data_IF_696820862145
#
_entry.id   IF_696820862145
#
_cell.length_a   1.000
_cell.length_b   1.000
_cell.length_c   1.000
_cell.angle_alpha   90.00
_cell.angle_beta   90.00
_cell.angle_gamma   90.00
#
_symmetry.space_group_name_H-M   'P 1'
#
loop_
_entity.id
_entity.type
_entity.pdbx_description
1 polymer ?
#
# COMPACT_ATOMS: atom_id res chain seq x y z
N UNK A 1 -6.01 -22.74 43.89
CA UNK A 1 -5.91 -21.38 43.50
C UNK A 1 -6.94 -21.30 42.50
N UNK A 2 -7.90 -20.38 42.57
CA UNK A 2 -9.41 -20.50 41.88
C UNK A 2 -9.04 -18.81 41.46
N UNK A 3 -8.61 -19.00 39.62
CA UNK A 3 -8.05 -17.79 38.92
C UNK A 3 -9.24 -16.58 39.07
N UNK A 4 -9.04 -15.66 39.71
CA UNK A 4 -10.23 -14.61 40.10
C UNK A 4 -10.45 -13.78 38.78
N UNK A 5 -11.56 -14.26 37.56
CA UNK A 5 -11.92 -13.75 36.92
C UNK A 5 -12.11 -12.67 36.87
N UNK A 6 -11.84 -11.29 36.43
CA UNK A 6 -12.13 -10.07 36.03
C UNK A 6 -13.61 -9.64 35.99
N UNK A 7 -14.36 -8.57 36.16
CA UNK A 7 -15.55 -8.93 35.95
C UNK A 7 -16.07 -8.39 34.60
N UNK A 8 -16.66 -9.04 33.49
CA UNK A 8 -16.93 -9.19 32.34
C UNK A 8 -18.01 -7.81 32.14
N UNK A 9 -17.39 -7.00 31.37
CA UNK A 9 -17.93 -5.38 31.26
C UNK A 9 -19.27 -5.49 30.75
N UNK A 10 -20.65 -4.92 31.12
CA UNK A 10 -21.97 -5.07 30.91
C UNK A 10 -22.19 -5.17 29.11
N UNK A 11 -21.34 -4.14 28.74
CA UNK A 11 -21.23 -3.98 27.01
C UNK A 11 -20.79 -5.55 26.79
N UNK A 12 -20.08 -5.85 26.89
CA UNK A 12 -19.74 -7.64 26.63
C UNK A 12 -20.53 -8.44 26.80
N UNK A 13 -21.53 -8.50 28.08
CA UNK A 13 -22.39 -9.21 28.12
C UNK A 13 -23.23 -8.84 27.26
N UNK A 14 -23.68 -7.78 27.12
CA UNK A 14 -24.71 -7.40 25.73
C UNK A 14 -24.18 -8.13 24.56
N UNK A 15 -23.19 -7.82 23.93
CA UNK A 15 -22.55 -8.11 22.75
C UNK A 15 -22.73 -9.67 22.98
N UNK A 16 -22.24 -10.55 23.88
CA UNK A 16 -22.43 -12.00 23.97
C UNK A 16 -23.78 -12.21 23.73
N UNK A 17 -24.93 -11.74 24.24
CA UNK A 17 -25.69 -12.28 23.76
C UNK A 17 -26.81 -11.69 22.59
N UNK A 18 -25.67 -10.75 21.45
CA UNK A 18 -26.13 -10.47 20.10
C UNK A 18 -25.83 -12.07 19.13
N UNK A 19 -26.94 -12.06 18.78
CA UNK A 19 -26.45 -13.20 17.45
C UNK A 19 -25.62 -12.85 16.34
N UNK A 20 -24.06 -12.83 16.74
CA UNK A 20 -22.87 -12.63 15.99
C UNK A 20 -23.20 -13.19 14.26
N UNK A 21 -23.21 -11.84 13.35
CA UNK A 21 -23.13 -12.49 11.98
C UNK A 21 -22.00 -13.77 11.38
N UNK A 22 -22.75 -14.54 10.48
CA UNK A 22 -21.62 -14.79 10.46
C UNK A 22 -21.32 -16.14 8.49
N UNK A 23 -20.60 -15.62 8.11
CA UNK A 23 -20.31 -15.96 6.54
C UNK A 23 -19.87 -17.26 6.54
N UNK A 24 -20.57 -17.50 5.57
CA UNK A 24 -20.62 -18.58 4.40
C UNK A 24 -19.25 -18.57 4.00
N UNK A 25 -18.32 -20.01 3.01
CA UNK A 25 -17.55 -19.81 2.56
C UNK A 25 -17.32 -19.03 1.50
N UNK A 26 -18.20 -19.10 0.62
CA UNK A 26 -17.97 -17.87 -0.26
C UNK A 26 -18.10 -16.54 0.13
N UNK A 27 -18.88 -16.02 1.01
CA UNK A 27 -19.05 -14.81 1.71
C UNK A 27 -17.65 -14.41 2.22
N UNK A 28 -16.92 -15.50 2.60
CA UNK A 28 -15.77 -15.08 3.62
C UNK A 28 -14.69 -14.98 2.88
N UNK A 29 -14.75 -15.83 1.69
CA UNK A 29 -13.83 -15.38 0.32
C UNK A 29 -13.84 -14.17 0.04
N UNK A 30 -15.02 -13.51 -0.50
CA UNK A 30 -15.10 -12.16 -0.56
C UNK A 30 -14.89 -11.13 0.16
N UNK A 31 -15.06 -11.00 1.45
CA UNK A 31 -14.48 -10.90 2.46
C UNK A 31 -13.15 -10.76 2.30
N UNK A 32 -12.31 -11.85 2.43
CA UNK A 32 -10.88 -11.66 2.68
C UNK A 32 -10.25 -11.02 1.61
N UNK A 33 -10.58 -10.87 0.18
CA UNK A 33 -10.42 -10.13 -0.88
C UNK A 33 -10.35 -8.95 -0.63
N UNK A 34 -11.40 -8.40 0.40
CA UNK A 34 -11.19 -6.88 0.62
C UNK A 34 -10.40 -6.29 1.43
N UNK A 35 -10.55 -7.49 2.68
CA UNK A 35 -9.19 -7.48 3.52
C UNK A 35 -8.19 -6.75 3.26
N UNK A 36 -8.21 -8.04 2.39
CA UNK A 36 -6.09 -7.69 1.54
C UNK A 36 -6.24 -6.60 0.61
N UNK A 37 -7.36 -5.76 0.31
CA UNK A 37 -7.42 -4.47 -0.46
C UNK A 37 -7.43 -2.96 0.05
N UNK A 38 -7.79 -3.63 1.73
CA UNK A 38 -7.61 -2.32 2.57
C UNK A 38 -6.48 -2.17 2.99
N UNK A 39 -6.20 -3.16 3.26
CA UNK A 39 -4.81 -3.35 4.26
C UNK A 39 -3.30 -2.79 3.04
N UNK A 40 -3.56 -2.95 2.00
CA UNK A 40 -2.83 -2.29 0.88
C UNK A 40 -2.81 -1.06 1.00
N UNK A 41 -3.85 -0.76 1.02
CA UNK A 41 -4.41 0.81 1.19
C UNK A 41 -4.37 1.70 2.20
N UNK A 42 -4.14 0.61 3.43
CA UNK A 42 -4.08 1.69 5.05
C UNK A 42 -2.28 2.23 4.87
N UNK A 43 -2.09 3.51 4.68
CA UNK A 43 -0.70 4.30 4.25
C UNK A 43 -0.02 3.71 5.54
N UNK A 44 -0.61 3.81 7.02
CA UNK A 44 0.19 3.85 8.22
C UNK A 44 0.72 2.32 7.82
N UNK A 45 0.32 1.15 7.97
CA UNK A 45 0.17 -0.06 8.02
C UNK A 45 1.58 -0.14 6.34
N UNK A 46 1.56 0.24 5.43
CA UNK A 46 2.29 0.26 4.65
C UNK A 46 3.54 1.21 4.86
N UNK A 47 3.70 2.27 5.63
CA UNK A 47 5.14 2.58 6.19
C UNK A 47 5.81 1.82 7.22
N UNK A 48 5.06 1.41 8.07
CA UNK A 48 5.71 0.40 8.89
C UNK A 48 6.02 -1.08 7.96
N UNK A 49 5.76 -1.71 7.28
CA UNK A 49 5.95 -2.25 6.07
C UNK A 49 7.01 -2.03 5.58
N UNK A 50 7.45 -0.96 4.68
CA UNK A 50 8.75 -0.37 4.22
C UNK A 50 9.94 -0.33 5.38
N UNK A 51 9.54 0.13 6.41
CA UNK A 51 10.46 0.83 7.33
C UNK A 51 10.77 -0.17 8.50
N UNK A 52 9.48 -1.00 9.19
CA UNK A 52 10.19 -1.61 10.78
C UNK A 52 10.09 -3.34 9.94
N UNK A 53 8.50 -3.72 9.58
CA UNK A 53 8.72 -5.45 9.33
C UNK A 53 8.30 -5.52 7.77
N UNK A 54 8.71 -5.53 6.72
CA UNK A 54 7.96 -6.50 5.33
C UNK A 54 6.85 -7.01 5.49
N UNK A 55 6.83 -7.78 6.63
CA UNK A 55 6.00 -9.05 7.12
C UNK A 55 4.81 -8.30 7.55
N UNK A 56 4.33 -7.36 8.31
CA UNK A 56 3.38 -6.73 9.06
C UNK A 56 2.06 -7.16 8.09
N UNK A 57 1.86 -6.05 6.84
CA UNK A 57 0.64 -6.64 6.43
C UNK A 57 0.27 -7.84 6.05
N UNK A 58 1.19 -9.07 5.77
CA UNK A 58 0.67 -10.60 6.04
C UNK A 58 0.27 -11.14 7.30
N UNK A 59 0.98 -10.27 8.38
CA UNK A 59 0.66 -11.16 9.53
C UNK A 59 -0.35 -10.20 10.72
N UNK A 60 -0.58 -9.57 9.96
CA UNK A 60 -2.21 -8.47 10.56
C UNK A 60 -3.19 -9.15 9.42
N UNK A 61 -2.87 -9.53 8.40
CA UNK A 61 -4.10 -10.30 7.37
C UNK A 61 -4.44 -11.47 7.70
N UNK A 62 -3.18 -12.21 8.27
CA UNK A 62 -3.33 -13.95 8.45
C UNK A 62 -4.30 -13.66 9.97
N UNK A 63 -3.83 -12.87 10.97
CA UNK A 63 -4.56 -12.58 12.19
C UNK A 63 -6.65 -12.20 11.97
N UNK A 64 -6.07 -11.25 11.23
CA UNK A 64 -7.68 -10.88 10.95
C UNK A 64 -8.42 -12.00 10.51
N UNK A 65 -8.24 -12.75 9.45
CA UNK A 65 -8.94 -13.57 8.68
C UNK A 65 -8.86 -14.80 9.63
N UNK A 66 -7.48 -15.34 10.62
CA UNK A 66 -8.28 -15.96 11.41
C UNK A 66 -9.22 -15.78 12.49
N UNK A 67 -9.24 -14.85 12.84
CA UNK A 67 -10.18 -13.92 13.99
C UNK A 67 -11.74 -13.97 13.47
N UNK A 68 -12.21 -13.32 12.08
CA UNK A 68 -13.31 -13.40 11.78
C UNK A 68 -13.61 -14.76 11.08
N UNK A 69 -12.91 -16.05 11.02
CA UNK A 69 -13.04 -17.57 11.07
C UNK A 69 -13.31 -17.93 12.18
N UNK A 70 -12.96 -17.85 13.39
CA UNK A 70 -13.23 -18.38 14.47
C UNK A 70 -14.41 -17.45 14.88
N UNK A 71 -14.52 -16.58 15.33
CA UNK A 71 -15.42 -15.77 15.89
C UNK A 71 -17.08 -15.51 15.15
N UNK A 72 -16.73 -14.85 13.84
CA UNK A 72 -17.21 -14.11 13.16
C UNK A 72 -17.37 -12.94 12.65
N UNK A 73 -18.58 -12.32 13.10
CA UNK A 73 -18.31 -10.86 13.32
C UNK A 73 -17.58 -9.96 14.47
N UNK A 74 -16.62 -9.43 14.00
CA UNK A 74 -15.81 -8.97 15.26
C UNK A 74 -15.90 -7.11 15.16
N UNK A 75 -16.32 -7.08 16.21
CA UNK A 75 -16.51 -5.44 16.24
C UNK A 75 -15.23 -4.10 16.25
N UNK A 76 -15.52 -3.18 15.73
CA UNK A 76 -14.72 -2.05 15.69
C UNK A 76 -14.05 -1.68 16.64
N UNK A 77 -14.40 -2.12 18.19
CA UNK A 77 -13.47 -1.34 19.40
C UNK A 77 -12.85 -2.92 19.60
N UNK A 78 -12.86 -3.74 19.42
CA UNK A 78 -12.08 -4.42 19.36
C UNK A 78 -10.95 -4.82 18.10
N UNK A 79 -11.60 -4.32 17.23
CA UNK A 79 -9.99 -4.48 16.22
C UNK A 79 -9.34 -3.47 16.55
N UNK A 80 -9.85 -2.01 17.03
CA UNK A 80 -9.01 -0.96 17.41
C UNK A 80 -8.17 -1.55 18.37
N UNK A 81 -8.23 -1.99 19.37
CA UNK A 81 -7.93 -2.34 20.80
C UNK A 81 -6.35 -3.31 19.90
N UNK A 82 -6.71 -4.34 19.12
CA UNK A 82 -5.60 -5.22 18.52
C UNK A 82 -5.09 -4.19 17.48
N UNK A 83 -5.28 -3.17 16.99
CA UNK A 83 -4.42 -2.72 15.95
C UNK A 83 -3.62 -1.58 16.75
N UNK A 84 -4.05 -1.61 18.03
CA UNK A 84 -3.14 0.12 18.98
C UNK A 84 -1.77 -1.43 19.23
N UNK A 85 -2.55 -2.63 19.96
CA UNK A 85 -1.31 -3.62 20.33
C UNK A 85 -0.14 -4.30 18.99
N UNK A 86 -0.58 -4.27 17.95
CA UNK A 86 -0.18 -4.55 16.82
C UNK A 86 0.78 -3.31 16.74
N UNK A 87 0.55 -2.53 16.79
CA UNK A 87 1.50 -1.08 16.14
C UNK A 87 2.70 -0.53 17.61
N UNK A 88 2.17 -0.55 18.43
CA UNK A 88 2.73 -0.35 19.55
C UNK A 88 3.84 -0.85 20.43
N UNK A 89 2.89 -2.46 20.24
CA UNK A 89 3.63 -3.80 20.87
C UNK A 89 4.94 -4.32 19.71
N UNK A 90 4.64 -4.75 18.31
CA UNK A 90 5.46 -5.68 17.72
C UNK A 90 6.44 -4.54 16.95
N UNK A 91 5.88 -3.61 17.05
CA UNK A 91 6.54 -2.14 15.47
C UNK A 91 6.75 -1.34 16.20
N UNK A 92 6.89 -0.80 17.08
CA UNK A 92 7.25 0.51 18.05
C UNK A 92 6.80 1.41 17.61
N UNK A 93 5.04 1.30 16.73
CA UNK A 93 5.27 2.61 15.33
C UNK A 93 4.15 3.18 16.52
N UNK A 94 4.02 4.35 16.91
CA UNK A 94 2.88 5.55 17.15
C UNK A 94 1.46 5.71 15.92
N UNK A 95 0.71 5.09 16.07
CA UNK A 95 -0.22 5.82 15.28
C UNK A 95 -0.84 6.55 15.92
N UNK A 96 -0.75 7.84 15.39
CA UNK A 96 -1.62 9.14 16.00
C UNK A 96 -2.73 9.70 15.12
N UNK A 97 -2.91 9.03 13.90
CA UNK A 97 -4.10 9.58 13.40
C UNK A 97 -5.59 8.40 13.64
N UNK A 98 -6.74 8.78 13.67
CA UNK A 98 -7.89 8.18 13.54
C UNK A 98 -7.78 7.20 12.37
N UNK A 99 -6.41 6.77 11.53
CA UNK A 99 -6.70 5.67 10.78
C UNK A 99 -7.14 3.73 11.11
N UNK A 100 -6.95 4.02 12.26
CA UNK A 100 -7.27 2.62 13.20
C UNK A 100 -8.39 2.36 12.89
N UNK A 101 -9.74 3.48 13.80
CA UNK A 101 -11.25 3.65 13.77
C UNK A 101 -11.31 3.24 12.50
N UNK A 102 -10.97 4.11 11.91
CA UNK A 102 -11.81 4.16 10.13
C UNK A 102 -11.66 2.80 9.63
N UNK A 103 -9.89 2.44 9.50
CA UNK A 103 -9.86 0.72 9.21
C UNK A 103 -10.86 -0.10 9.43
N UNK A 104 -10.79 -0.63 11.28
CA UNK A 104 -11.88 -1.40 11.58
C UNK A 104 -13.15 -0.95 11.25
N UNK A 105 -13.96 -0.06 11.19
CA UNK A 105 -15.31 0.29 10.39
C UNK A 105 -14.95 -0.06 9.07
N UNK A 106 -14.41 -0.21 8.14
CA UNK A 106 -14.70 -0.10 6.91
C UNK A 106 -14.68 -2.02 7.07
N UNK A 107 -13.78 -2.85 7.75
CA UNK A 107 -13.56 -4.02 8.02
C UNK A 107 -15.41 -4.52 8.50
N UNK A 108 -15.78 -3.82 9.69
CA UNK A 108 -16.77 -4.44 10.23
C UNK A 108 -17.99 -4.53 9.50
N UNK A 109 -18.40 -2.94 8.37
CA UNK A 109 -19.16 -3.11 7.15
C UNK A 109 -19.13 -3.56 6.47
N UNK A 110 -17.99 -4.15 5.88
CA UNK A 110 -17.91 -5.01 5.05
C UNK A 110 -17.77 -6.38 4.94
N UNK A 111 -17.63 -6.86 6.74
CA UNK A 111 -17.99 -8.10 6.45
C UNK A 111 -19.47 -8.46 6.73
N UNK A 112 -20.13 -7.12 7.27
CA UNK A 112 -21.69 -7.37 7.44
C UNK A 112 -22.04 -7.42 6.35
N UNK A 113 -21.85 -7.04 5.20
CA UNK A 113 -22.32 -6.57 4.14
C UNK A 113 -21.98 -8.17 3.08
N UNK A 114 -20.81 -8.72 3.50
CA UNK A 114 -20.42 -9.89 2.97
C UNK A 114 -21.28 -10.93 3.20
N UNK A 115 -22.13 -10.72 4.50
CA UNK A 115 -23.04 -11.90 5.30
C UNK A 115 -24.24 -11.56 4.76
N UNK A 116 -24.96 -10.27 4.04
CA UNK A 116 -25.74 -10.05 3.53
C UNK A 116 -26.05 -10.63 1.91
N UNK A 117 -24.72 -11.45 1.43
CA UNK A 117 -24.39 -11.28 -0.57
C UNK A 117 -24.41 -9.51 -0.68
N UNK A 118 -24.27 -8.82 -0.34
CA UNK A 118 -23.67 -7.23 -0.47
C UNK A 118 -22.24 -7.35 -0.87
N UNK A 119 -21.71 -7.54 -2.17
CA UNK A 119 -20.14 -7.09 -2.17
C UNK A 119 -19.28 -5.69 -3.04
N UNK A 120 -20.65 -5.01 -2.82
CA UNK A 120 -19.84 -3.54 -3.63
C UNK A 120 -19.03 -2.88 -2.88
N UNK A 121 -18.66 -3.06 -1.58
CA UNK A 121 -17.70 -2.38 -1.18
C UNK A 121 -16.30 -3.10 -1.12
N UNK A 122 -16.26 -4.68 -1.48
CA UNK A 122 -15.12 -5.24 -1.86
C UNK A 122 -14.61 -5.04 -2.83
N UNK A 123 -15.75 -4.76 -4.38
CA UNK A 123 -15.85 -4.54 -5.40
C UNK A 123 -15.00 -3.27 -5.71
N UNK A 124 -14.80 -1.99 -4.56
CA UNK A 124 -14.95 -0.77 -4.87
C UNK A 124 -13.24 -0.21 -4.19
N UNK A 125 -13.13 -1.26 -3.24
CA UNK A 125 -11.40 -1.50 -3.02
C UNK A 125 -11.10 -2.03 -3.77
N UNK A 126 -10.86 -3.33 -4.26
CA UNK A 126 -10.57 -4.16 -5.32
C UNK A 126 -9.79 -2.86 -6.49
N UNK A 127 -10.99 -2.20 -6.92
CA UNK A 127 -10.68 -1.02 -7.82
C UNK A 127 -10.08 0.24 -7.96
N UNK A 128 -10.15 0.42 -6.52
CA UNK A 128 -9.41 1.73 -6.02
C UNK A 128 -7.82 1.54 -5.69
N UNK A 129 -7.85 0.25 -5.50
CA UNK A 129 -6.17 -0.36 -5.17
C UNK A 129 -5.40 0.20 -6.49
N UNK A 130 -5.69 -0.18 -7.72
CA UNK A 130 -5.71 -0.16 -8.69
C UNK A 130 -4.82 1.60 -8.88
N UNK A 131 -5.59 2.42 -8.22
CA UNK A 131 -5.34 4.00 -8.48
C UNK A 131 -4.53 4.22 -7.15
N UNK A 132 -4.38 3.72 -6.07
CA UNK A 132 -3.42 4.19 -4.63
C UNK A 132 -2.27 3.53 -5.25
N UNK A 133 -2.11 2.65 -6.22
CA UNK A 133 -0.69 2.01 -6.88
C UNK A 133 -0.24 2.83 -7.52
N UNK A 134 -1.12 3.61 -8.07
CA UNK A 134 -0.46 4.80 -9.12
C UNK A 134 -0.27 5.98 -8.41
N UNK A 135 -0.63 6.40 -7.37
CA UNK A 135 -0.37 7.77 -6.64
C UNK A 135 0.66 7.42 -6.05
N UNK A 136 0.95 6.27 -5.50
CA UNK A 136 1.79 5.75 -4.04
C UNK A 136 1.91 7.25 -3.22
N UNK A 137 0.80 7.19 -2.32
CA UNK A 137 0.54 7.83 -1.11
C UNK A 137 1.49 8.01 0.08
N UNK A 138 2.16 6.42 -0.05
CA UNK A 138 3.23 6.05 0.87
C UNK A 138 4.66 6.83 0.44
N UNK A 139 4.97 6.88 -0.47
CA UNK A 139 6.08 7.76 -1.31
C UNK A 139 5.86 9.15 -0.93
N UNK A 140 4.48 10.04 -0.84
CA UNK A 140 4.66 11.42 -0.68
C UNK A 140 4.23 11.50 1.27
N UNK A 141 3.94 10.34 2.14
CA UNK A 141 4.10 10.35 3.49
C UNK A 141 5.63 10.13 4.27
N UNK A 142 6.62 10.22 3.56
CA UNK A 142 8.19 10.52 3.76
C UNK A 142 8.40 11.76 4.44
N UNK A 143 8.04 12.59 4.34
CA UNK A 143 8.61 14.33 4.23
C UNK A 143 7.43 14.84 4.63
N UNK A 144 7.07 14.73 6.06
CA UNK A 144 6.23 15.27 6.92
C UNK A 144 7.40 16.13 8.18
N UNK A 145 8.81 15.63 8.18
CA UNK A 145 9.44 16.30 9.20
C UNK A 145 10.17 17.13 8.87
N UNK A 146 10.49 18.46 9.41
CA UNK A 146 10.89 19.47 9.04
C UNK A 146 11.80 20.16 7.81
N UNK A 147 10.81 21.42 7.31
CA UNK A 147 11.33 21.89 6.58
C UNK A 147 12.40 23.42 6.66
N UNK A 148 12.81 22.96 7.98
CA UNK A 148 13.66 23.95 8.53
C UNK A 148 15.76 23.23 8.41
N UNK A 149 15.70 22.52 7.60
CA UNK A 149 17.29 22.22 7.78
C UNK A 149 17.71 21.65 6.16
N UNK A 150 17.40 22.81 5.31
CA UNK A 150 17.92 22.59 3.68
C UNK A 150 18.30 24.21 3.40
N UNK A 151 18.75 24.70 4.49
CA UNK A 151 20.09 25.92 4.04
C UNK A 151 21.35 25.68 4.79
N UNK A 152 22.09 24.35 4.10
CA UNK A 152 23.40 24.51 3.54
C UNK A 152 24.13 23.24 2.49
N UNK A 153 23.91 23.93 1.77
CA UNK A 153 25.20 22.86 0.70
C UNK A 153 24.78 23.78 -0.66
N UNK A 154 25.04 25.28 -0.60
CA UNK A 154 25.32 25.79 -2.08
C UNK A 154 26.29 26.96 -1.72
N UNK A 155 27.35 26.50 -2.04
CA UNK A 155 28.48 28.04 -2.08
C UNK A 155 29.40 26.74 -2.68
N UNK A 156 30.01 26.78 -3.74
CA UNK A 156 30.75 27.57 -4.60
C UNK A 156 32.46 27.40 -4.55
N UNK A 157 33.28 27.44 -5.93
CA UNK A 157 34.38 27.35 -5.79
C UNK A 157 35.20 25.92 -6.20
N UNK A 158 35.33 25.33 -7.52
CA UNK A 158 36.38 25.98 -8.30
C UNK A 158 37.62 25.35 -8.28
N UNK A 159 38.25 24.82 -8.95
CA UNK A 159 39.36 24.59 -9.84
C UNK A 159 41.14 24.06 -8.79
N UNK A 160 41.59 23.44 -10.23
CA UNK A 160 43.65 22.89 -9.74
C UNK A 160 42.98 21.55 -9.70
N UNK A 161 43.70 20.61 -10.04
CA UNK A 161 43.90 20.59 -11.47
C UNK A 161 45.44 19.48 -11.14
N UNK A 162 45.59 18.28 -12.20
CA UNK A 162 46.42 17.66 -11.50
C UNK A 162 46.48 16.67 -12.68
N UNK A 163 47.99 16.35 -13.91
CA UNK A 163 47.67 15.63 -14.95
C UNK A 163 48.14 14.33 -14.83
N UNK A 164 48.07 13.94 -15.74
CA UNK A 164 48.59 12.76 -16.35
C UNK A 164 49.56 11.50 -15.41
N UNK A 165 49.11 10.45 -15.21
CA UNK A 165 49.96 9.63 -16.84
C UNK A 165 49.82 8.05 -16.53
N UNK A 166 50.22 7.42 -17.23
CA UNK A 166 50.67 6.15 -18.03
C UNK A 166 49.63 4.81 -17.63
N UNK A 167 48.96 3.96 -18.73
CA UNK A 167 48.72 2.42 -19.25
C UNK A 167 49.65 1.97 -18.57
N UNK A 168 49.50 0.58 -18.29
CA UNK A 168 50.17 -0.99 -18.36
C UNK A 168 49.63 -2.14 -17.86
N UNK A 169 49.70 -3.17 -18.76
CA UNK A 169 49.75 -4.92 -18.27
C UNK A 169 48.39 -5.45 -18.59
N UNK A 170 49.09 -6.28 -19.55
CA UNK A 170 47.79 -7.60 -20.01
C UNK A 170 48.06 -8.61 -19.36
N UNK A 171 47.04 -9.84 -19.22
CA UNK A 171 46.85 -10.88 -19.62
C UNK A 171 47.54 -11.64 -18.12
N UNK A 172 45.88 -12.89 -18.19
CA UNK A 172 45.40 -13.77 -18.02
C UNK A 172 44.59 -15.03 -18.25
N UNK A 173 44.59 -15.36 -18.84
CA UNK A 173 43.55 -16.79 -18.81
C UNK A 173 42.76 -17.28 -17.81
N UNK A 174 41.66 -18.17 -17.61
CA UNK A 174 41.53 -19.36 -18.67
C UNK A 174 40.25 -19.89 -17.73
N UNK A 175 39.06 -20.92 -18.22
CA UNK A 175 38.26 -21.93 -18.16
C UNK A 175 36.52 -21.46 -18.61
N UNK A 176 36.56 -21.85 -19.50
CA UNK A 176 35.27 -22.66 -20.36
C UNK A 176 33.81 -23.18 -18.84
N UNK A 177 33.14 -22.76 -19.47
CA UNK A 177 31.89 -24.21 -19.81
C UNK A 177 31.02 -24.26 -20.24
N UNK A 178 31.00 -24.70 -22.01
CA UNK A 178 29.62 -25.49 -22.47
C UNK A 178 28.71 -24.78 -22.99
N UNK A 179 28.42 -24.87 -24.21
CA UNK A 179 26.82 -23.98 -24.58
C UNK A 179 25.88 -25.91 -25.20
N UNK A 180 24.20 -25.24 -25.45
CA UNK A 180 23.36 -26.03 -26.31
C UNK A 180 22.72 -25.53 -27.32
N UNK A 181 22.52 -25.55 -28.38
CA UNK A 181 21.66 -25.04 -29.40
C UNK A 181 20.74 -26.10 -29.37
N UNK A 182 19.32 -25.40 -29.80
CA UNK A 182 18.49 -25.75 -30.97
C UNK A 182 17.62 -24.29 -32.21
N UNK A 183 17.84 -23.86 -32.83
CA UNK A 183 17.58 -23.96 -34.00
C UNK A 183 16.32 -23.57 -34.38
N UNK A 184 16.70 -22.54 -35.37
CA UNK A 184 15.26 -21.81 -36.23
C UNK A 184 15.85 -21.96 -37.68
N UNK A 185 14.47 -22.00 -38.56
CA UNK A 185 15.09 -21.20 -40.12
C UNK A 185 13.87 -20.63 -40.52
N UNK A 186 14.40 -19.30 -40.96
CA UNK A 186 14.05 -18.12 -41.84
C UNK A 186 12.93 -17.78 -43.09
N UNK A 187 12.47 -17.15 -43.20
CA UNK A 187 12.40 -16.63 -44.47
C UNK A 187 11.46 -15.15 -44.86
N UNK A 188 11.63 -13.99 -45.43
CA UNK A 188 11.66 -12.98 -45.27
C UNK A 188 10.58 -12.62 -46.53
N UNK A 189 9.84 -11.13 -46.32
CA UNK A 189 9.72 -10.50 -47.81
C UNK A 189 9.01 -8.66 -47.49
N UNK A 190 9.64 -8.13 -47.58
CA UNK A 190 9.29 -6.27 -47.97
C UNK A 190 8.01 -5.83 -47.85
N UNK A 191 7.86 -4.65 -47.44
CA UNK A 191 6.42 -3.76 -47.72
C UNK A 191 6.79 -2.70 -49.27
N UNK A 192 4.93 -2.11 -49.49
CA UNK A 192 5.21 -1.00 -49.34
C UNK A 192 3.67 -0.44 -49.22
N UNK A 193 3.98 1.36 -48.77
CA UNK A 193 2.80 2.12 -49.27
C UNK A 193 1.68 2.60 -48.24
N UNK A 194 1.67 4.08 -47.92
CA UNK A 194 0.64 4.85 -47.08
C UNK A 194 -0.75 4.87 -47.66
N UNK A 195 -2.04 4.99 -47.50
CA UNK A 195 -2.29 6.75 -47.64
C UNK A 195 -3.07 7.40 -46.39
N UNK A 196 -2.53 8.87 -46.62
CA UNK A 196 -3.55 9.94 -45.88
C UNK A 196 -3.91 10.28 -44.40
N UNK A 197 -3.74 10.82 -43.99
CA UNK A 197 -4.06 11.84 -42.60
C UNK A 197 -5.58 12.77 -43.29
N UNK A 198 -6.19 11.92 -41.65
CA UNK A 198 -7.03 13.02 -40.75
C UNK A 198 -7.03 13.42 -39.41
N UNK A 199 -6.78 15.10 -39.79
CA UNK A 199 -6.68 15.29 -38.47
C UNK A 199 -7.62 15.54 -37.65
N UNK A 200 -7.32 15.02 -36.60
CA UNK A 200 -8.86 15.43 -35.64
C UNK A 200 -8.21 16.27 -34.65
N UNK A 201 -9.51 17.53 -34.00
CA UNK A 201 -8.73 18.14 -33.63
C UNK A 201 -8.12 18.26 -31.96
N UNK A 202 -6.76 18.78 -31.61
CA UNK A 202 -6.55 19.09 -30.45
C UNK A 202 -7.24 19.66 -29.52
N UNK A 203 -7.72 18.69 -28.79
CA UNK A 203 -9.03 18.85 -27.55
C UNK A 203 -7.81 19.88 -26.66
N UNK A 204 -7.65 21.33 -26.19
CA UNK A 204 -7.07 21.77 -25.12
C UNK A 204 -7.43 21.83 -24.20
N UNK A 205 -6.45 20.97 -23.21
CA UNK A 205 -6.66 20.83 -21.96
C UNK A 205 -6.69 22.19 -21.05
N UNK A 206 -7.86 22.53 -20.61
CA UNK A 206 -7.65 23.62 -19.95
C UNK A 206 -6.99 23.11 -18.58
N UNK A 207 -5.62 23.68 -18.23
CA UNK A 207 -5.36 24.12 -16.78
C UNK A 207 -6.01 24.42 -16.05
N UNK A 208 -6.57 23.87 -14.93
CA UNK A 208 -7.59 24.72 -13.85
C UNK A 208 -6.29 25.85 -13.36
N UNK A 209 -6.88 27.17 -13.00
CA UNK A 209 -6.25 28.15 -12.81
C UNK A 209 -5.81 27.69 -10.98
N UNK A 210 -4.72 27.38 -10.33
CA UNK A 210 -4.27 27.65 -9.32
C UNK A 210 -3.91 29.16 -8.86
N UNK A 211 -4.55 29.57 -7.90
CA UNK A 211 -3.84 31.04 -6.99
C UNK A 211 -3.54 30.49 -6.03
N UNK A 212 -1.92 31.29 -5.38
CA UNK A 212 -1.73 31.06 -4.15
C UNK A 212 -2.08 32.07 -2.78
N UNK A 213 -2.86 31.56 -2.40
CA UNK A 213 -3.31 32.23 -0.62
C UNK A 213 -1.95 33.01 -0.31
N UNK A 214 -2.94 34.63 0.15
CA UNK A 214 -1.40 34.95 1.50
C UNK A 214 -1.19 33.66 2.53
N UNK A 215 -1.49 32.67 2.87
CA UNK A 215 -0.83 31.98 3.71
C UNK A 215 -0.57 30.68 3.00
N UNK A 216 0.09 30.86 1.62
CA UNK A 216 0.77 29.79 1.06
C UNK A 216 0.57 28.95 0.03
N UNK A 217 -0.33 28.20 0.46
CA UNK A 217 -1.56 27.12 -0.07
C UNK A 217 -1.64 27.33 -1.70
N UNK A 218 -1.97 26.62 -2.61
CA UNK A 218 -2.42 26.54 -4.24
C UNK A 218 -4.16 26.11 -3.66
N UNK A 219 -4.71 27.37 -4.26
CA UNK A 219 -5.74 27.13 -4.33
C UNK A 219 -6.45 26.79 -5.89
N UNK A 220 -7.20 26.10 -6.09
CA UNK A 220 -7.32 25.66 -7.37
C UNK A 220 -8.96 26.11 -8.07
N UNK A 221 -8.90 26.81 -8.98
CA UNK A 221 -10.12 27.25 -9.60
C UNK A 221 -11.33 26.19 -10.50
#
# INVERSE_FOLDING_TARGET
>A
MQPNSAPVSYGAQLRASMQTLRANDIQFEQFTRGLGAVLQQWTALQLVAQHCDSRAPAVLYEDLCAWHKRDGEVYVDDMEVYFEEFFDNIHSARIEDDSMQEVGSVLHDMYCRCCLNDFSMVEHYLQTLTMYAQTNPVAMSVNGGTAENLEDDAEEDAEVGGDADSEEGVDNEDEESEPMQTSAPQAPQQPPQAPRHQQQPQRKKRKNASVRSKDGWNIVQ
#
